data_IF_141977170179
#
_entry.id   IF_141977170179
#
_cell.length_a   1.000
_cell.length_b   1.000
_cell.length_c   1.000
_cell.angle_alpha   90.00
_cell.angle_beta   90.00
_cell.angle_gamma   90.00
#
_symmetry.space_group_name_H-M   'P 1'
#
loop_
_entity.id
_entity.type
_entity.pdbx_description
1 polymer ?
#
# COMPACT_ATOMS: atom_id res chain seq x y z
N UNK A 1 -17.55 5.88 6.73
CA UNK A 1 -16.86 7.37 6.75
C UNK A 1 -14.63 6.64 7.36
N UNK A 2 -13.84 6.87 6.56
CA UNK A 2 -12.81 6.70 7.17
C UNK A 2 -11.57 7.39 8.36
N UNK A 3 -11.47 6.84 9.01
CA UNK A 3 -10.82 7.16 10.32
C UNK A 3 -9.42 7.15 10.10
N UNK A 4 -8.81 7.88 9.65
CA UNK A 4 -6.87 8.43 9.46
C UNK A 4 -6.79 8.16 10.74
N UNK A 5 -7.20 7.92 11.98
CA UNK A 5 -6.41 7.82 13.66
C UNK A 5 -6.33 6.48 13.44
N UNK A 6 -7.17 5.26 12.67
CA UNK A 6 -6.78 3.87 12.97
C UNK A 6 -5.30 3.31 12.15
N UNK A 7 -4.69 4.30 11.29
CA UNK A 7 -4.04 4.13 10.82
C UNK A 7 -2.47 4.67 11.23
N UNK A 8 -1.45 3.24 11.07
CA UNK A 8 -0.32 3.74 11.53
C UNK A 8 0.55 5.30 11.06
N UNK A 9 1.03 5.92 11.61
CA UNK A 9 1.80 6.88 10.65
C UNK A 9 2.59 6.65 9.95
N UNK A 10 3.21 5.47 9.44
CA UNK A 10 3.89 5.21 8.28
C UNK A 10 2.35 5.07 7.08
N UNK A 11 1.36 4.44 7.31
CA UNK A 11 -0.01 4.51 6.84
C UNK A 11 -0.04 5.61 6.54
N UNK A 12 -0.24 6.70 7.42
CA UNK A 12 -0.65 7.97 6.75
C UNK A 12 0.17 8.89 6.27
N UNK A 13 1.66 8.51 6.28
CA UNK A 13 2.58 9.52 5.35
C UNK A 13 2.60 9.12 3.89
N UNK A 14 2.20 7.31 3.81
CA UNK A 14 2.08 6.84 2.46
C UNK A 14 0.95 7.73 1.57
N UNK A 15 -0.15 7.32 2.70
CA UNK A 15 -1.58 8.34 2.62
C UNK A 15 -1.26 9.59 1.38
N UNK A 16 -0.50 10.79 2.49
CA UNK A 16 -0.17 11.96 2.13
C UNK A 16 0.76 12.16 0.93
N UNK A 17 1.67 11.41 1.07
CA UNK A 17 2.72 11.45 -0.37
C UNK A 17 2.00 10.81 -1.51
N UNK A 18 0.98 9.85 -1.51
CA UNK A 18 0.35 9.47 -2.45
C UNK A 18 -0.39 11.12 -2.88
N UNK A 19 -0.75 11.20 -2.26
CA UNK A 19 -2.02 12.74 -2.58
C UNK A 19 -1.26 13.70 -3.29
N UNK A 20 -0.06 14.27 -2.57
CA UNK A 20 1.17 15.15 -3.24
C UNK A 20 1.42 14.53 -4.50
N UNK A 21 1.77 12.83 -4.59
CA UNK A 21 2.12 12.56 -6.15
C UNK A 21 0.92 13.23 -7.17
N UNK A 22 -0.14 12.75 -6.78
CA UNK A 22 -1.66 13.10 -7.70
C UNK A 22 -2.01 14.56 -7.76
N UNK A 23 -1.88 15.77 -7.15
CA UNK A 23 -1.52 16.85 -7.12
C UNK A 23 -0.60 17.56 -8.02
N UNK A 24 0.66 16.96 -7.89
CA UNK A 24 1.73 17.32 -8.73
C UNK A 24 1.67 17.15 -10.19
N UNK A 25 0.61 15.45 -10.24
CA UNK A 25 0.37 15.53 -12.11
C UNK A 25 -1.26 16.02 -12.31
N UNK A 26 -1.62 16.82 -11.51
CA UNK A 26 -2.79 17.09 -11.69
C UNK A 26 -3.74 16.70 -11.61
N UNK A 27 -3.60 15.33 -10.98
CA UNK A 27 -4.86 14.03 -10.85
C UNK A 27 -5.67 14.79 -9.87
N UNK A 28 -7.07 14.87 -10.10
CA UNK A 28 -8.29 15.04 -8.97
C UNK A 28 -8.45 13.67 -8.10
N UNK A 29 -8.10 12.37 -8.55
CA UNK A 29 -8.45 11.58 -7.40
C UNK A 29 -7.07 10.86 -7.11
N UNK A 30 -7.36 10.71 -5.70
CA UNK A 30 -6.36 9.53 -5.18
C UNK A 30 -6.80 8.29 -5.15
N UNK A 31 -5.79 7.91 -6.48
CA UNK A 31 -6.29 6.52 -6.79
C UNK A 31 -5.39 5.45 -6.54
N UNK A 32 -5.65 3.93 -6.48
CA UNK A 32 -4.68 2.83 -5.55
C UNK A 32 -3.15 2.99 -6.38
N UNK A 33 -3.28 3.12 -7.76
CA UNK A 33 -2.09 3.49 -8.36
C UNK A 33 -1.03 4.61 -7.55
N UNK A 34 -1.66 5.62 -7.24
CA UNK A 34 -0.61 6.50 -6.40
C UNK A 34 -0.15 5.90 -4.97
N UNK A 35 -0.82 5.47 -4.18
CA UNK A 35 -0.56 4.69 -2.83
C UNK A 35 0.34 3.33 -3.51
N UNK A 36 0.19 2.27 -4.62
CA UNK A 36 1.15 1.76 -4.38
C UNK A 36 2.63 2.29 -5.06
N UNK A 37 2.33 3.24 -6.37
CA UNK A 37 4.08 3.80 -6.06
C UNK A 37 4.53 4.24 -5.35
N UNK A 38 3.39 5.12 -4.06
CA UNK A 38 4.63 5.14 -3.20
C UNK A 38 5.17 4.62 -2.23
N UNK A 39 4.31 3.71 -1.73
CA UNK A 39 4.66 1.74 -1.17
C UNK A 39 5.85 1.37 -1.75
N UNK A 40 5.79 1.61 -3.19
CA UNK A 40 7.56 0.97 -3.52
C UNK A 40 8.54 1.54 -3.65
N UNK A 41 8.22 3.06 -4.01
CA UNK A 41 9.52 3.84 -3.89
C UNK A 41 9.87 4.45 -2.38
N UNK A 42 9.21 3.50 -1.16
CA UNK A 42 9.91 3.48 0.28
C UNK A 42 10.83 3.19 0.45
N UNK A 43 12.13 4.27 0.99
CA UNK A 43 13.30 3.95 1.29
C UNK A 43 13.50 2.80 1.98
N UNK A 44 13.11 1.79 2.92
CA UNK A 44 13.12 0.82 3.42
C UNK A 44 12.26 -0.10 2.63
N UNK A 45 11.69 -0.07 1.97
CA UNK A 45 11.73 -0.85 0.88
C UNK A 45 10.82 -1.99 1.19
N UNK A 46 9.84 -1.82 2.20
CA UNK A 46 9.33 -2.82 3.16
C UNK A 46 8.49 -3.59 1.59
N UNK A 47 7.26 -3.05 1.21
CA UNK A 47 6.44 -3.16 -0.20
C UNK A 47 7.43 -3.98 -1.29
N UNK A 48 8.21 -3.53 -1.55
CA UNK A 48 9.17 -4.31 -2.42
C UNK A 48 9.43 -5.65 -1.79
N UNK A 49 9.75 -5.70 -0.90
CA UNK A 49 10.71 -6.91 -0.32
C UNK A 49 9.34 -7.97 -0.23
N UNK A 50 8.42 -7.38 -0.16
CA UNK A 50 6.74 -8.47 0.46
C UNK A 50 6.81 -9.19 -0.97
N UNK A 51 6.58 -8.01 -1.85
CA UNK A 51 6.22 -8.37 -3.53
C UNK A 51 7.36 -9.23 -3.84
N UNK A 52 8.46 -8.71 -4.12
CA UNK A 52 9.44 -9.94 -4.07
C UNK A 52 9.44 -11.63 -3.53
N UNK A 53 8.85 -11.93 -2.18
CA UNK A 53 8.66 -12.67 -1.74
C UNK A 53 7.31 -13.70 -2.15
N UNK A 54 6.63 -12.59 -2.47
CA UNK A 54 5.24 -13.71 -3.11
C UNK A 54 5.60 -14.08 -4.90
N UNK A 55 6.81 -14.14 -4.85
CA UNK A 55 6.98 -14.79 -6.08
C UNK A 55 6.98 -13.06 -7.24
N UNK A 56 6.68 -12.03 -7.16
CA UNK A 56 6.58 -10.99 -8.06
C UNK A 56 8.03 -9.93 -9.03
N UNK A 57 7.45 -9.51 -10.11
CA UNK A 57 8.51 -9.00 -10.65
C UNK A 57 8.09 -7.47 -10.22
N UNK A 58 9.22 -6.97 -9.25
CA UNK A 58 8.48 -5.51 -9.02
C UNK A 58 9.43 -4.47 -10.41
N UNK A 59 9.85 -4.68 -11.14
CA UNK A 59 10.25 -3.85 -12.37
C UNK A 59 9.55 -3.85 -12.86
N UNK A 60 8.57 -5.13 -13.31
CA UNK A 60 7.94 -5.07 -14.16
C UNK A 60 5.98 -4.33 -14.15
N UNK A 61 6.10 -4.81 -12.26
CA UNK A 61 4.88 -3.95 -11.65
C UNK A 61 5.37 -2.20 -11.75
N UNK A 62 6.09 -2.05 -11.36
CA UNK A 62 7.14 -0.58 -11.26
C UNK A 62 6.49 0.39 -12.86
N UNK A 63 6.94 -0.41 -13.89
CA UNK A 63 7.23 0.07 -15.51
C UNK A 63 5.63 -0.08 -15.92
N UNK A 64 4.36 -0.99 -15.42
CA UNK A 64 2.97 -0.74 -15.82
C UNK A 64 2.29 0.03 -14.91
N UNK A 65 2.59 0.29 -13.47
CA UNK A 65 1.86 1.19 -13.04
C UNK A 65 2.17 2.62 -13.15
N UNK A 66 4.07 2.91 -13.83
CA UNK A 66 3.99 4.41 -13.82
C UNK A 66 2.93 4.40 -15.26
N UNK A 67 3.48 3.55 -16.22
CA UNK A 67 2.28 3.87 -17.20
C UNK A 67 0.81 4.11 -16.93
N UNK A 68 0.26 3.17 -16.24
CA UNK A 68 -0.49 3.14 -15.70
C UNK A 68 -1.38 5.11 -14.88
N UNK A 69 -0.37 5.35 -14.11
CA UNK A 69 -0.46 6.81 -13.49
C UNK A 69 -0.47 7.28 -14.74
N UNK A 70 0.52 7.77 -15.66
CA UNK A 70 0.54 8.83 -17.02
C UNK A 70 -0.19 8.84 -17.47
N UNK A 71 -1.63 7.40 -17.93
CA UNK A 71 -2.62 7.83 -18.41
C UNK A 71 -4.20 8.24 -17.50
N UNK A 72 -3.75 8.78 -16.26
CA UNK A 72 -4.71 9.41 -15.51
C UNK A 72 -4.97 10.69 -16.42
N UNK A 73 -6.04 11.04 -16.47
CA UNK A 73 -6.52 12.16 -16.77
C UNK A 73 -6.11 13.81 -16.13
N UNK A 74 -5.21 14.55 -16.23
CA UNK A 74 -4.87 15.35 -15.91
C UNK A 74 -5.63 17.23 -16.19
N UNK A 75 -5.72 17.52 -14.70
CA UNK A 75 -6.55 19.13 -15.22
C UNK A 75 -5.75 20.07 -14.35
N UNK A 76 -5.73 21.12 -15.35
CA UNK A 76 -5.56 22.58 -15.07
C UNK A 76 -6.00 23.53 -15.03
N UNK A 77 -5.97 24.49 -14.77
CA UNK A 77 -6.89 25.52 -14.67
C UNK A 77 -7.68 25.64 -13.19
N UNK A 78 -9.05 26.37 -13.60
CA UNK A 78 -10.04 26.59 -12.52
C UNK A 78 -10.86 25.09 -12.03
N UNK A 79 -10.23 24.14 -12.57
CA UNK A 79 -10.99 22.50 -12.37
C UNK A 79 -10.11 21.92 -10.97
N UNK A 80 -8.42 22.23 -11.10
CA UNK A 80 -7.55 21.93 -10.23
C UNK A 80 -7.64 22.74 -9.04
N UNK A 81 -8.20 23.73 -8.84
CA UNK A 81 -8.53 24.29 -7.62
C UNK A 81 -9.70 23.49 -6.53
N UNK A 82 -10.16 22.61 -6.89
CA UNK A 82 -11.48 21.67 -6.65
C UNK A 82 -10.83 21.09 -5.01
N UNK A 83 -9.75 20.68 -5.31
CA UNK A 83 -9.38 19.93 -4.17
C UNK A 83 -9.16 18.38 -4.76
N UNK A 84 -8.12 17.53 -3.77
CA UNK A 84 -7.89 16.08 -3.92
C UNK A 84 -9.33 15.65 -3.47
N UNK A 85 -10.04 14.55 -4.42
CA UNK A 85 -10.67 13.54 -3.74
C UNK A 85 -10.36 12.12 -3.88
N UNK A 86 -10.66 11.34 -2.44
CA UNK A 86 -10.55 9.99 -2.72
C UNK A 86 -11.10 9.40 -3.95
N UNK A 87 -10.68 8.23 -4.52
CA UNK A 87 -11.45 7.96 -5.50
C UNK A 87 -12.53 6.62 -4.98
N UNK A 88 -13.27 5.86 -5.69
CA UNK A 88 -14.05 4.97 -5.52
C UNK A 88 -13.23 3.67 -4.80
N UNK A 89 -12.03 3.48 -5.94
CA UNK A 89 -11.72 2.14 -5.36
C UNK A 89 -10.39 2.27 -4.30
N UNK A 90 -10.18 3.59 -3.87
CA UNK A 90 -9.28 3.84 -3.37
C UNK A 90 -9.75 3.71 -1.55
N UNK A 91 -11.13 4.41 -1.44
CA UNK A 91 -11.71 4.66 -0.33
C UNK A 91 -12.19 2.82 0.10
N UNK A 92 -12.75 2.15 -1.32
CA UNK A 92 -12.86 0.50 -0.93
C UNK A 92 -11.99 -0.12 -0.32
N UNK A 93 -10.65 0.28 -1.20
CA UNK A 93 -9.38 -0.81 -0.29
C UNK A 93 -9.27 -0.30 1.28
N UNK A 94 -9.19 0.91 1.49
CA UNK A 94 -8.67 1.45 2.57
C UNK A 94 -9.78 0.77 3.92
N UNK A 95 -10.89 0.70 3.30
CA UNK A 95 -12.12 0.42 4.94
C UNK A 95 -11.93 -1.06 4.67
N UNK A 96 -11.06 -1.80 3.49
CA UNK A 96 -11.45 -3.13 3.03
C UNK A 96 -10.24 -4.06 4.34
N UNK A 97 -8.72 -2.68 4.13
CA UNK A 97 -7.88 -2.96 5.01
C UNK A 97 -8.20 -2.35 6.68
N UNK A 98 -9.27 -1.92 6.51
CA UNK A 98 -9.54 -1.37 8.37
C UNK A 98 -10.18 -2.84 8.95
N UNK A 99 -11.18 -3.08 7.69
CA UNK A 99 -11.84 -4.49 8.49
C UNK A 99 -11.05 -5.66 8.54
N UNK A 100 -9.88 -5.87 7.95
CA UNK A 100 -9.18 -6.89 7.58
C UNK A 100 -8.21 -6.94 9.19
N UNK A 101 -7.88 -5.51 9.29
CA UNK A 101 -6.82 -5.03 10.64
C UNK A 101 -7.98 -5.74 11.89
N UNK A 102 -9.13 -5.32 12.26
CA UNK A 102 -9.86 -5.82 12.86
C UNK A 102 -10.01 -6.69 13.41
N UNK A 103 -9.84 -8.00 11.98
CA UNK A 103 -10.33 -9.45 12.04
C UNK A 103 -9.50 -9.84 12.13
N UNK A 104 -7.89 -9.35 12.35
CA UNK A 104 -6.68 -9.98 12.71
C UNK A 104 -6.40 -9.56 13.99
N UNK A 105 -7.34 -8.21 15.00
CA UNK A 105 -6.62 -7.98 16.31
C UNK A 105 -6.09 -7.12 16.14
N UNK A 106 -5.89 -6.15 14.94
CA UNK A 106 -4.84 -4.88 14.96
C UNK A 106 -5.80 -3.61 15.17
N UNK A 107 -5.01 -2.95 16.32
CA UNK A 107 -5.75 -1.47 16.78
C UNK A 107 -5.29 -0.33 15.34
N UNK A 108 -4.50 -1.04 14.75
CA UNK A 108 -3.90 0.32 13.85
C UNK A 108 -3.96 -0.26 12.29
N UNK A 109 -3.99 0.38 11.11
CA UNK A 109 -3.44 -0.64 10.28
C UNK A 109 -2.37 -0.58 9.61
N UNK A 110 -2.18 -1.30 9.18
CA UNK A 110 -0.41 -1.10 8.10
C UNK A 110 -0.48 -1.19 7.15
N UNK A 111 0.80 -0.84 6.75
CA UNK A 111 1.05 -0.43 4.98
C UNK A 111 0.73 -1.79 4.91
N UNK A 112 1.19 -3.18 5.15
CA UNK A 112 0.93 -4.40 4.53
C UNK A 112 -0.82 -4.92 4.57
N UNK A 113 -1.43 -4.72 5.59
CA UNK A 113 -2.64 -4.81 5.40
C UNK A 113 -3.48 -3.61 4.41
N UNK A 114 -2.96 -2.59 3.67
CA UNK A 114 -3.47 -1.73 2.48
C UNK A 114 -3.00 -2.52 1.60
N UNK A 115 -1.87 -3.39 1.48
CA UNK A 115 -1.27 -3.71 0.65
C UNK A 115 -2.10 -5.22 0.08
N UNK A 116 -2.27 -5.60 1.02
CA UNK A 116 -3.54 -7.26 1.15
C UNK A 116 -4.55 -6.73 0.60
N UNK A 117 -5.30 -5.53 1.23
CA UNK A 117 -6.49 -5.32 0.45
C UNK A 117 -6.45 -4.64 -0.63
N UNK A 118 -5.76 -4.26 -0.97
CA UNK A 118 -4.83 -3.90 -2.59
C UNK A 118 -4.95 -5.08 -3.33
N UNK A 119 -4.68 -5.95 -3.17
CA UNK A 119 -4.19 -7.12 -3.81
C UNK A 119 -5.84 -8.22 -4.06
N UNK A 120 -6.36 -8.02 -3.14
CA UNK A 120 -8.13 -8.92 -2.76
C UNK A 120 -8.80 -8.36 -3.45
N UNK A 121 -8.75 -6.95 -3.07
CA UNK A 121 -9.42 -6.16 -4.28
C UNK A 121 -10.37 -6.02 -5.61
N UNK A 122 -8.91 -6.68 -6.40
CA UNK A 122 -9.00 -7.02 -8.07
C UNK A 122 -9.86 -5.96 -8.71
N UNK A 123 -9.61 -4.83 -8.15
CA UNK A 123 -9.91 -3.77 -9.62
C UNK A 123 -8.88 -3.14 -10.26
N UNK A 124 -9.48 -2.90 -11.65
CA UNK A 124 -8.52 -2.95 -13.30
C UNK A 124 -8.31 -1.29 -12.68
N UNK A 125 -6.70 -0.87 -13.16
CA UNK A 125 -6.03 -1.50 -13.73
C UNK A 125 -5.23 -2.57 -12.50
N UNK A 126 -5.25 -2.01 -11.64
CA UNK A 126 -4.23 -2.74 -10.55
C UNK A 126 -4.39 -4.17 -10.73
N UNK A 127 -5.35 -4.97 -10.62
CA UNK A 127 -5.38 -6.21 -10.81
C UNK A 127 -4.61 -7.31 -11.58
N UNK A 128 -4.55 -6.26 -12.79
CA UNK A 128 -3.59 -6.25 -14.25
C UNK A 128 -2.31 -6.58 -13.87
N UNK A 129 -1.88 -5.24 -13.31
CA UNK A 129 -0.77 -5.03 -13.01
C UNK A 129 -0.24 -5.82 -11.99
N UNK A 130 -0.56 -6.49 -11.32
CA UNK A 130 -0.28 -8.03 -10.12
C UNK A 130 -0.01 -8.95 -11.22
N UNK A 131 -1.29 -9.04 -11.85
CA UNK A 131 -1.44 -10.69 -12.66
C UNK A 131 -0.11 -10.45 -13.49
N UNK A 132 -0.06 -9.24 -14.12
CA UNK A 132 1.50 -9.57 -15.32
C UNK A 132 2.07 -9.16 -14.53
N UNK A 133 2.45 -8.89 -13.43
CA UNK A 133 4.11 -9.50 -12.27
C UNK A 133 3.84 -10.08 -11.85
N UNK A 134 3.35 -11.25 -12.13
CA UNK A 134 3.06 -12.67 -11.47
C UNK A 134 3.24 -12.29 -9.69
N UNK A 135 2.60 -11.94 -9.56
CA UNK A 135 2.08 -11.88 -8.04
C UNK A 135 1.45 -13.33 -7.34
N UNK A 136 1.64 -13.63 -6.90
CA UNK A 136 0.78 -14.81 -5.91
C UNK A 136 0.18 -14.12 -4.44
N UNK A 137 -0.77 -13.97 -4.62
CA UNK A 137 -1.68 -13.21 -3.66
C UNK A 137 -1.43 -14.47 -2.02
N UNK A 138 -1.71 -16.02 -2.52
CA UNK A 138 -1.56 -16.44 -1.38
C UNK A 138 -0.02 -16.37 -0.79
N UNK A 139 1.25 -16.30 -1.13
CA UNK A 139 2.62 -16.40 -0.97
C UNK A 139 2.65 -15.01 -0.14
N UNK A 140 1.93 -14.02 -0.75
CA UNK A 140 2.01 -12.75 -0.13
C UNK A 140 1.53 -12.20 1.46
N UNK A 141 0.10 -13.53 1.54
CA UNK A 141 -0.47 -13.59 2.83
C UNK A 141 0.53 -14.58 3.73
N UNK A 142 0.88 -15.44 3.25
CA UNK A 142 2.04 -16.24 4.02
C UNK A 142 3.33 -15.19 4.47
N UNK A 143 3.49 -14.47 3.49
CA UNK A 143 5.01 -13.97 3.82
C UNK A 143 4.69 -12.76 4.94
N UNK A 144 3.30 -12.40 4.81
CA UNK A 144 2.80 -11.43 5.90
C UNK A 144 2.45 -11.97 7.28
N UNK A 145 1.85 -13.43 7.66
CA UNK A 145 1.75 -13.94 8.52
C UNK A 145 3.14 -14.11 9.03
N UNK A 146 4.03 -14.73 8.41
CA UNK A 146 5.26 -15.02 8.79
C UNK A 146 6.47 -13.96 9.00
N UNK A 147 5.52 -13.37 8.71
CA UNK A 147 6.81 -11.56 9.13
C UNK A 147 5.98 -11.08 10.38
N UNK A 148 4.86 -11.38 10.77
CA UNK A 148 4.41 -10.54 11.70
C UNK A 148 4.06 -11.74 12.92
N UNK A 149 4.41 -13.17 12.92
CA UNK A 149 4.75 -14.05 13.63
C UNK A 149 3.72 -14.04 14.52
N UNK A 150 2.49 -13.82 14.75
CA UNK A 150 1.00 -13.89 15.98
C UNK A 150 0.92 -12.07 16.08
N UNK A 151 2.27 -11.70 15.80
CA UNK A 151 1.94 -10.14 16.42
C UNK A 151 1.05 -9.48 15.79
N UNK A 152 0.44 -8.23 16.29
CA UNK A 152 -0.56 -7.38 16.32
C UNK A 152 -0.13 -6.22 16.35
N UNK A 153 -1.06 -5.31 15.61
CA UNK A 153 -0.57 -3.49 14.90
C UNK A 153 -1.26 -3.34 16.28
N UNK A 154 -0.34 -2.76 17.74
CA UNK A 154 -1.10 -2.31 18.48
C UNK A 154 -0.86 -0.89 19.32
N UNK A 155 0.48 0.03 17.97
CA UNK A 155 0.44 0.96 18.05
C UNK A 155 0.92 1.64 16.99
N UNK A 156 0.88 3.51 16.56
CA UNK A 156 0.82 3.78 15.73
C UNK A 156 2.15 3.64 15.02
N UNK A 157 2.86 3.42 15.56
CA UNK A 157 4.57 3.11 14.76
C UNK A 157 4.75 1.45 14.68
N UNK A 158 3.65 0.19 14.87
CA UNK A 158 4.25 -0.83 14.80
C UNK A 158 5.22 -1.54 13.60
N UNK A 159 5.03 -1.06 12.13
CA UNK A 159 5.68 -1.16 11.42
C UNK A 159 7.35 -1.13 11.98
N UNK A 160 7.53 -0.10 12.56
CA UNK A 160 8.92 0.11 13.27
C UNK A 160 9.23 -0.64 14.03
N UNK A 161 8.87 -1.63 14.87
CA UNK A 161 8.22 -2.87 15.90
C UNK A 161 8.94 -3.81 15.03
N UNK A 162 7.92 -4.19 14.02
CA UNK A 162 8.18 -4.98 13.01
C UNK A 162 9.65 -5.47 12.50
N UNK A 163 9.75 -4.35 12.05
CA UNK A 163 11.15 -4.56 11.33
C UNK A 163 12.64 -4.22 11.92
N UNK A 164 12.33 -3.65 12.94
CA UNK A 164 13.86 -3.82 14.66
C UNK A 164 14.05 -5.45 14.50
N UNK A 165 12.64 -5.90 14.92
CA UNK A 165 12.66 -7.59 15.32
C UNK A 165 12.89 -8.41 13.95
N UNK A 166 12.83 -8.04 12.80
CA UNK A 166 13.13 -8.55 12.18
C UNK A 166 14.48 -8.46 11.72
N UNK A 167 15.08 -7.05 11.94
CA UNK A 167 16.34 -7.12 11.70
C UNK A 167 17.17 -7.89 13.14
N UNK A 168 16.95 -7.52 13.85
CA UNK A 168 17.76 -8.31 15.27
C UNK A 168 17.75 -9.66 14.68
N UNK A 169 16.21 -10.82 14.15
CA UNK A 169 16.57 -11.98 14.30
C UNK A 169 17.50 -12.37 12.96
N UNK A 170 17.53 -11.79 12.02
CA UNK A 170 18.51 -12.10 11.39
C UNK A 170 19.76 -11.89 11.66
N UNK A 171 20.00 -10.76 12.47
CA UNK A 171 21.63 -10.64 12.95
C UNK A 171 21.79 -11.83 13.85
N UNK A 172 20.96 -12.38 14.18
CA UNK A 172 21.10 -13.62 15.59
C UNK A 172 21.66 -15.01 14.75
N UNK A 173 21.21 -14.88 13.43
CA UNK A 173 21.57 -16.34 12.59
C UNK A 173 22.27 -16.02 11.82
N UNK A 174 23.15 -15.19 11.94
CA UNK A 174 24.43 -14.80 10.71
C UNK A 174 25.07 -15.04 11.98
#
# INVERSE_FOLDING_TARGET
MLDFEKFTEKSRSIMQRAQTLASRRNHQSLEPEHLLRVMMDDEQGATARLLIAAGADVNRISADLDRAITKFPSVTGSGASAGMRIGTDTAKILDNAVQMAEKSGDKFVTTERILQAMVMAKTAPIAEIFATGALDPQKLNKTINDMRKGRTADSANAEDTFEALSKYARDLTE
#
